data_IF_956442450980
#
_entry.id   IF_956442450980
#
_cell.length_a   1.000
_cell.length_b   1.000
_cell.length_c   1.000
_cell.angle_alpha   90.00
_cell.angle_beta   90.00
_cell.angle_gamma   90.00
#
_symmetry.space_group_name_H-M   'P 1'
#
loop_
_entity.id
_entity.type
_entity.pdbx_description
1 polymer ?
#
# COMPACT_ATOMS: atom_id res chain seq x y z
N UNK A 1 -5.55 7.84 -28.09
CA UNK A 1 -5.23 7.09 -26.78
C UNK A 1 -3.67 8.06 -26.40
N UNK A 2 -3.79 8.15 -24.95
CA UNK A 2 -2.64 8.88 -24.78
C UNK A 2 -1.53 7.46 -24.32
N UNK A 3 -0.79 7.15 -24.54
CA UNK A 3 -0.09 6.25 -24.13
C UNK A 3 0.95 6.22 -22.79
N UNK A 4 0.31 5.91 -21.89
CA UNK A 4 1.04 5.65 -20.59
C UNK A 4 2.23 5.80 -20.51
N UNK A 5 3.05 7.33 -20.69
CA UNK A 5 4.32 7.35 -21.08
C UNK A 5 5.13 6.29 -19.75
N UNK A 6 5.57 5.54 -20.23
CA UNK A 6 6.64 4.78 -19.04
C UNK A 6 7.68 5.22 -18.70
N UNK A 7 7.62 5.48 -17.59
CA UNK A 7 8.69 6.61 -16.69
C UNK A 7 10.11 5.70 -16.01
N UNK A 8 10.67 5.08 -16.61
CA UNK A 8 11.54 3.91 -16.66
C UNK A 8 12.16 5.35 -15.64
N UNK A 9 12.63 6.19 -14.62
CA UNK A 9 13.58 6.25 -13.31
C UNK A 9 12.32 6.34 -12.46
N UNK A 10 11.08 6.71 -12.38
CA UNK A 10 10.11 6.80 -11.16
C UNK A 10 10.51 5.14 -10.93
N UNK A 11 10.00 4.12 -11.70
CA UNK A 11 10.11 2.82 -11.56
C UNK A 11 11.33 1.98 -10.72
N UNK A 12 12.68 2.68 -11.32
CA UNK A 12 13.89 2.55 -11.19
C UNK A 12 14.04 3.42 -9.66
N UNK A 13 13.67 3.91 -9.12
CA UNK A 13 13.33 4.85 -7.44
C UNK A 13 12.97 3.79 -6.74
N UNK A 14 11.62 3.26 -7.16
CA UNK A 14 10.69 2.16 -6.68
C UNK A 14 11.56 0.70 -6.53
N UNK A 15 12.06 0.42 -7.17
CA UNK A 15 12.98 -0.52 -7.36
C UNK A 15 14.36 -0.52 -6.30
N UNK A 16 14.74 0.67 -6.59
CA UNK A 16 15.58 0.85 -5.07
C UNK A 16 15.33 0.95 -3.81
N UNK A 17 14.22 1.46 -3.79
CA UNK A 17 13.48 1.77 -2.37
C UNK A 17 13.05 0.18 -1.63
N UNK A 18 12.64 -0.61 -2.94
CA UNK A 18 12.58 -2.23 -2.40
C UNK A 18 13.23 -2.92 -1.76
N UNK A 19 14.73 -2.27 -2.66
CA UNK A 19 15.75 -3.06 -2.68
C UNK A 19 16.33 -3.29 -1.21
N UNK A 20 16.53 -2.01 -1.02
CA UNK A 20 16.77 -1.01 0.55
C UNK A 20 16.33 -1.80 1.58
N UNK A 21 15.17 -2.21 1.62
CA UNK A 21 14.29 -2.53 2.51
C UNK A 21 14.20 -4.39 2.81
N UNK A 22 14.57 -4.78 1.10
CA UNK A 22 14.68 -6.19 1.78
C UNK A 22 16.43 -6.44 2.07
N UNK A 23 17.25 -5.44 1.70
CA UNK A 23 18.62 -6.12 2.20
C UNK A 23 18.57 -5.58 3.99
N UNK A 24 17.99 -4.63 4.06
CA UNK A 24 17.80 -4.38 5.40
C UNK A 24 17.09 -5.37 6.16
N UNK A 25 16.16 -5.97 6.25
CA UNK A 25 15.62 -7.06 6.18
C UNK A 25 16.36 -8.46 6.43
N UNK A 26 17.37 -8.36 5.89
CA UNK A 26 18.90 -10.17 5.66
C UNK A 26 19.97 -9.76 5.98
N UNK A 27 20.51 -7.81 6.18
CA UNK A 27 21.87 -7.59 6.62
C UNK A 27 21.37 -6.28 7.27
N UNK A 28 20.82 -6.37 8.30
CA UNK A 28 20.71 -4.93 9.28
C UNK A 28 21.93 -3.93 8.72
N UNK A 29 23.00 -4.18 8.75
CA UNK A 29 24.35 -3.51 9.41
C UNK A 29 25.11 -2.95 8.38
N UNK A 30 24.22 -3.53 7.15
CA UNK A 30 24.89 -2.89 5.68
C UNK A 30 23.93 -1.76 5.33
N UNK A 31 22.58 -1.41 5.45
CA UNK A 31 22.30 -0.81 5.25
C UNK A 31 20.73 -0.04 6.80
N UNK A 32 21.68 0.26 7.60
CA UNK A 32 21.40 0.90 8.72
C UNK A 32 20.27 1.94 8.29
N UNK A 33 18.87 1.84 8.30
CA UNK A 33 18.12 3.00 7.96
C UNK A 33 17.57 2.49 6.79
N UNK A 34 17.46 1.46 5.82
CA UNK A 34 17.03 0.93 4.92
C UNK A 34 15.26 0.76 5.05
N UNK A 35 15.01 1.16 5.92
CA UNK A 35 13.04 1.14 6.24
C UNK A 35 12.75 2.51 5.72
N UNK A 36 13.56 3.14 5.52
CA UNK A 36 12.98 4.31 4.77
C UNK A 36 13.08 4.08 3.39
N UNK A 37 13.51 3.09 2.79
CA UNK A 37 12.26 2.86 1.43
C UNK A 37 11.32 2.25 1.72
N UNK A 38 10.63 2.37 2.71
CA UNK A 38 8.93 2.06 2.46
C UNK A 38 8.28 3.10 2.36
N UNK A 39 8.70 4.05 2.93
CA UNK A 39 8.31 5.49 2.83
C UNK A 39 8.55 6.01 1.04
N UNK A 40 9.68 5.95 0.94
CA UNK A 40 9.76 6.56 -0.67
C UNK A 40 8.67 5.44 -1.37
N UNK A 41 8.83 4.27 -1.24
CA UNK A 41 8.40 3.50 -1.98
C UNK A 41 6.17 4.12 -1.80
N UNK A 42 6.19 4.44 -1.01
CA UNK A 42 4.35 5.59 -0.87
C UNK A 42 4.70 6.31 -1.29
N UNK A 43 5.12 7.03 -0.73
CA UNK A 43 5.52 8.42 -1.53
C UNK A 43 5.29 8.59 -3.07
N UNK A 44 6.11 7.85 -4.04
CA UNK A 44 6.07 7.56 -5.53
C UNK A 44 5.36 6.74 -5.81
N UNK A 45 4.27 5.59 -5.25
CA UNK A 45 3.02 5.11 -5.53
C UNK A 45 2.01 6.06 -5.57
N UNK A 46 2.21 6.98 -4.31
CA UNK A 46 0.79 7.86 -4.44
C UNK A 46 1.33 8.80 -5.54
N UNK A 47 2.14 9.68 -5.39
CA UNK A 47 2.39 10.27 -6.61
C UNK A 47 2.17 10.06 -7.66
N UNK A 48 2.47 8.43 -8.02
CA UNK A 48 2.12 8.14 -9.89
C UNK A 48 0.61 8.27 -9.70
N UNK A 49 -0.34 7.08 -8.68
CA UNK A 49 -1.81 7.19 -9.03
C UNK A 49 -2.80 8.68 -8.83
N UNK A 50 -2.83 9.38 -7.99
CA UNK A 50 -2.24 10.89 -8.10
C UNK A 50 -2.72 11.69 -9.71
N UNK A 51 -1.32 11.25 -10.29
CA UNK A 51 -1.28 11.67 -12.00
C UNK A 51 -1.99 11.15 -12.30
N UNK A 52 -2.20 9.96 -12.30
CA UNK A 52 -3.15 9.23 -13.06
C UNK A 52 -4.94 9.59 -13.03
N UNK A 53 -5.27 9.53 -12.23
CA UNK A 53 -6.17 9.75 -11.47
C UNK A 53 -7.41 11.32 -11.16
N UNK A 54 -6.01 12.20 -11.36
CA UNK A 54 -6.48 13.73 -11.65
C UNK A 54 -5.96 14.23 -13.33
N UNK A 55 -5.59 13.40 -14.12
CA UNK A 55 -5.16 13.56 -15.44
C UNK A 55 -6.12 12.98 -15.94
N UNK A 56 -7.00 11.88 -15.47
CA UNK A 56 -8.44 11.01 -15.84
C UNK A 56 -9.35 11.99 -15.99
N UNK A 57 -9.55 12.79 -14.90
CA UNK A 57 -10.75 13.15 -14.06
C UNK A 57 -10.34 14.41 -14.91
N UNK A 58 -9.30 15.48 -15.01
CA UNK A 58 -9.30 16.79 -15.99
C UNK A 58 -9.73 16.42 -17.60
N UNK A 59 -9.45 15.24 -17.96
CA UNK A 59 -9.51 14.63 -19.26
C UNK A 59 -10.83 14.56 -19.63
N UNK A 60 -11.85 13.51 -19.00
CA UNK A 60 -12.86 13.43 -18.84
C UNK A 60 -14.31 13.54 -17.62
N UNK A 61 -13.48 14.43 -16.75
CA UNK A 61 -14.42 14.80 -15.65
C UNK A 61 -15.36 13.67 -15.19
N UNK A 62 -14.53 12.29 -15.08
CA UNK A 62 -15.05 11.51 -14.44
C UNK A 62 -13.48 10.51 -13.82
N UNK A 63 -13.40 9.94 -13.70
CA UNK A 63 -12.56 8.31 -12.80
C UNK A 63 -13.54 7.41 -13.22
N UNK A 64 -12.83 6.44 -14.27
CA UNK A 64 -13.67 5.19 -14.19
C UNK A 64 -12.64 4.17 -13.22
N UNK A 65 -13.51 3.70 -12.24
CA UNK A 65 -12.71 3.06 -11.06
C UNK A 65 -12.66 1.24 -11.46
N UNK A 66 -13.66 0.83 -12.01
CA UNK A 66 -13.71 -0.16 -12.55
C UNK A 66 -12.40 -0.69 -13.38
N UNK A 67 -11.96 0.24 -14.62
CA UNK A 67 -10.93 0.66 -15.28
C UNK A 67 -9.46 0.57 -14.58
N UNK A 68 -9.94 0.90 -13.29
CA UNK A 68 -8.50 1.73 -12.51
C UNK A 68 -7.71 0.27 -11.87
N UNK A 69 -8.92 -0.28 -11.27
CA UNK A 69 -8.69 -1.61 -10.34
C UNK A 69 -8.73 -3.19 -11.61
N UNK A 70 -8.98 -2.72 -12.64
CA UNK A 70 -8.93 -4.35 -13.32
C UNK A 70 -7.44 -4.26 -13.45
N UNK A 71 -6.89 -3.03 -14.39
CA UNK A 71 -5.51 -2.94 -14.58
C UNK A 71 -4.42 -2.96 -13.71
N UNK A 72 -4.82 -2.94 -12.49
CA UNK A 72 -3.83 -2.88 -11.20
C UNK A 72 -3.63 -4.91 -10.48
N UNK A 73 -5.29 -5.38 -10.94
CA UNK A 73 -5.17 -6.68 -10.67
C UNK A 73 -5.02 -7.46 -11.78
N UNK A 74 -4.84 -7.19 -12.52
CA UNK A 74 -4.05 -7.79 -13.68
C UNK A 74 -2.62 -7.87 -13.55
N UNK A 75 -1.91 -6.92 -13.28
CA UNK A 75 -0.54 -6.30 -12.93
C UNK A 75 -0.12 -7.35 -11.64
N UNK A 76 -0.77 -7.41 -10.66
CA UNK A 76 -0.67 -7.53 -8.68
C UNK A 76 -0.70 -8.86 -8.97
N UNK A 77 -2.30 -9.21 -8.87
CA UNK A 77 -2.70 -10.47 -8.56
C UNK A 77 -1.80 -11.58 -8.75
N UNK A 78 -1.76 -11.86 -10.45
CA UNK A 78 -0.95 -12.89 -10.87
C UNK A 78 0.33 -13.36 -9.97
N UNK A 79 1.35 -12.04 -9.61
CA UNK A 79 2.46 -12.83 -9.15
C UNK A 79 2.07 -12.95 -7.64
N UNK A 80 1.60 -12.50 -7.01
CA UNK A 80 0.99 -12.13 -5.69
C UNK A 80 0.68 -13.82 -5.22
N UNK A 81 -0.65 -14.20 -5.78
CA UNK A 81 -0.82 -15.38 -5.79
C UNK A 81 0.04 -16.77 -6.08
N UNK A 82 0.88 -16.59 -6.87
CA UNK A 82 1.71 -17.58 -7.11
C UNK A 82 2.57 -17.23 -6.13
N UNK A 83 3.15 -15.91 -5.47
CA UNK A 83 3.92 -16.40 -4.09
C UNK A 83 3.48 -17.13 -3.02
N UNK A 84 2.06 -16.88 -2.76
CA UNK A 84 1.30 -16.97 -1.53
C UNK A 84 1.51 -18.79 -2.28
N UNK A 85 0.86 -19.60 -3.16
CA UNK A 85 0.86 -20.92 -3.66
C UNK A 85 1.86 -21.47 -3.48
N UNK A 86 3.23 -20.63 -3.98
CA UNK A 86 5.07 -21.75 -3.40
C UNK A 86 4.52 -21.28 -2.06
N UNK A 87 5.05 -20.81 -1.80
CA UNK A 87 4.77 -20.67 -0.21
C UNK A 87 3.99 -21.38 0.45
N UNK A 88 2.88 -21.73 0.74
CA UNK A 88 1.81 -22.39 0.88
C UNK A 88 2.18 -24.00 0.84
N UNK A 89 2.96 -24.54 -0.60
CA UNK A 89 3.36 -25.66 -0.84
C UNK A 89 4.86 -25.92 0.36
N UNK A 90 5.86 -24.97 0.07
CA UNK A 90 6.88 -24.97 1.07
C UNK A 90 6.93 -25.54 2.03
N UNK A 91 5.38 -24.67 3.07
CA UNK A 91 5.31 -24.35 4.21
C UNK A 91 5.24 -25.63 4.94
N UNK A 92 4.56 -26.90 4.57
CA UNK A 92 4.89 -28.23 5.64
C UNK A 92 6.30 -28.73 5.84
N UNK A 93 7.26 -28.10 4.32
CA UNK A 93 8.73 -28.82 4.54
C UNK A 93 9.67 -27.74 5.05
N UNK A 94 9.33 -26.63 5.65
CA UNK A 94 10.17 -25.80 6.35
C UNK A 94 9.89 -25.07 7.38
N UNK A 95 8.73 -25.37 7.78
CA UNK A 95 8.08 -24.92 9.09
C UNK A 95 7.56 -26.54 9.92
N UNK A 96 7.43 -26.29 11.20
CA UNK A 96 6.97 -26.59 11.92
C UNK A 96 5.43 -26.85 12.12
N UNK A 97 4.85 -28.08 12.45
CA UNK A 97 3.14 -28.10 12.44
C UNK A 97 2.34 -27.50 13.65
N UNK A 98 3.21 -26.65 14.08
CA UNK A 98 2.40 -25.56 15.01
C UNK A 98 2.01 -24.37 14.90
N UNK A 99 3.21 -24.12 13.42
CA UNK A 99 2.97 -22.60 12.94
C UNK A 99 2.52 -22.59 11.57
N UNK A 100 1.22 -23.87 11.38
CA UNK A 100 0.56 -24.14 9.86
C UNK A 100 -0.48 -23.10 9.93
N UNK A 101 -1.41 -23.61 10.78
CA UNK A 101 -3.02 -22.57 11.32
C UNK A 101 -2.23 -21.18 11.32
N UNK A 102 -1.52 -20.53 11.94
CA UNK A 102 -1.48 -19.12 11.96
C UNK A 102 -1.05 -18.75 10.20
N UNK A 103 0.05 -19.57 9.94
CA UNK A 103 0.81 -19.06 8.63
C UNK A 103 -0.31 -19.12 7.58
N UNK A 104 -1.09 -20.07 7.75
CA UNK A 104 -2.27 -19.93 6.58
C UNK A 104 -3.35 -19.03 7.10
N UNK A 105 -3.90 -18.64 8.22
CA UNK A 105 -4.60 -17.45 8.41
C UNK A 105 -3.86 -16.37 7.72
N UNK A 106 -2.51 -15.90 8.07
CA UNK A 106 -1.70 -15.27 7.46
C UNK A 106 -1.53 -14.88 5.84
N UNK A 107 -1.32 -16.11 5.02
CA UNK A 107 -1.66 -16.56 3.93
C UNK A 107 -2.83 -16.13 3.02
N UNK A 108 -4.28 -16.23 4.03
CA UNK A 108 -5.46 -16.19 3.43
C UNK A 108 -5.48 -14.49 3.58
N UNK A 109 -5.10 -14.16 4.60
CA UNK A 109 -5.25 -12.45 4.67
C UNK A 109 -4.49 -11.94 3.62
N UNK A 110 -3.24 -12.12 3.99
CA UNK A 110 -2.60 -11.67 2.57
C UNK A 110 -3.28 -11.58 1.05
N UNK A 111 -3.68 -12.67 1.14
CA UNK A 111 -4.30 -12.52 -0.48
C UNK A 111 -5.78 -12.38 -0.67
N UNK A 112 -6.35 -11.76 0.35
CA UNK A 112 -7.28 -10.57 0.06
C UNK A 112 -7.06 -9.56 1.07
N UNK A 113 -5.96 -8.66 1.29
CA UNK A 113 -4.92 -7.27 1.02
C UNK A 113 -5.41 -7.22 2.62
N UNK A 114 -5.37 -7.78 3.72
CA UNK A 114 -5.85 -7.36 4.86
C UNK A 114 -4.55 -8.41 5.86
N UNK A 115 -3.34 -8.71 5.23
CA UNK A 115 -2.86 -9.68 6.23
C UNK A 115 -2.24 -8.30 7.15
N UNK A 116 -2.00 -6.82 6.95
CA UNK A 116 -1.54 -5.59 8.28
C UNK A 116 -2.67 -5.73 9.34
N UNK A 117 -3.71 -5.68 9.22
CA UNK A 117 -4.68 -6.16 10.38
C UNK A 117 -4.29 -7.23 11.38
N UNK A 118 -3.89 -8.51 10.64
CA UNK A 118 -3.49 -9.59 11.86
C UNK A 118 -2.40 -8.99 12.18
N UNK A 119 -1.00 -8.69 11.35
CA UNK A 119 0.22 -8.30 12.22
C UNK A 119 -0.21 -6.83 13.23
N UNK A 120 -1.11 -6.13 13.39
CA UNK A 120 -0.96 -4.62 14.16
C UNK A 120 -2.22 -5.79 15.11
N UNK A 121 -3.02 -7.05 15.10
CA UNK A 121 -3.22 -7.66 16.05
C UNK A 121 -2.28 -8.23 16.85
N UNK A 122 -1.63 -9.10 16.06
CA UNK A 122 -0.34 -9.70 17.02
C UNK A 122 0.89 -8.62 17.09
N UNK A 123 0.79 -7.25 17.19
CA UNK A 123 2.06 -6.87 17.48
C UNK A 123 1.69 -6.22 18.83
N UNK A 124 0.49 -6.38 19.57
CA UNK A 124 0.21 -6.11 21.32
C UNK A 124 0.40 -7.26 21.96
N UNK A 125 0.12 -8.82 21.27
CA UNK A 125 0.61 -9.73 22.20
C UNK A 125 1.47 -9.96 22.48
N UNK A 126 1.68 -9.82 23.51
CA UNK A 126 3.30 -9.69 24.35
C UNK A 126 4.40 -11.52 24.53
N UNK A 127 2.81 -12.13 24.46
CA UNK A 127 3.47 -13.84 24.55
C UNK A 127 3.93 -14.21 22.76
N UNK A 128 3.90 -13.22 21.61
CA UNK A 128 3.82 -13.20 20.10
C UNK A 128 5.31 -12.58 20.44
N UNK A 129 5.75 -11.83 21.15
CA UNK A 129 7.05 -11.00 20.82
C UNK A 129 8.47 -11.45 20.44
N UNK A 130 8.58 -12.89 20.47
CA UNK A 130 9.36 -13.79 20.19
C UNK A 130 9.64 -14.67 19.11
N UNK A 131 8.19 -14.70 18.50
CA UNK A 131 8.10 -15.18 17.51
C UNK A 131 9.01 -14.97 16.19
N UNK A 132 9.40 -15.99 15.65
CA UNK A 132 9.90 -15.77 13.74
C UNK A 132 8.94 -14.88 13.19
N UNK A 133 9.44 -13.63 12.41
CA UNK A 133 8.42 -13.35 11.53
C UNK A 133 7.79 -14.14 10.46
N UNK A 134 7.06 -13.97 9.75
CA UNK A 134 6.19 -14.87 8.96
C UNK A 134 6.53 -14.65 7.40
N UNK A 135 6.90 -16.09 6.46
CA UNK A 135 7.13 -16.16 5.15
C UNK A 135 6.51 -15.01 4.83
N UNK A 136 5.44 -14.54 4.71
CA UNK A 136 3.95 -13.84 4.14
C UNK A 136 4.17 -12.33 5.03
N UNK A 137 5.02 -11.75 5.87
CA UNK A 137 4.47 -10.50 6.66
C UNK A 137 5.23 -9.77 5.62
N UNK A 138 5.58 -9.61 4.70
CA UNK A 138 5.94 -8.52 3.68
C UNK A 138 4.71 -8.08 2.80
N UNK A 139 3.50 -8.70 2.99
CA UNK A 139 2.02 -8.47 2.01
C UNK A 139 1.53 -7.10 3.02
N UNK A 140 2.12 -7.17 4.01
CA UNK A 140 1.28 -5.78 4.65
C UNK A 140 1.20 -4.99 3.82
N UNK A 141 2.56 -4.30 3.32
CA UNK A 141 2.83 -3.17 2.76
C UNK A 141 1.96 -3.44 1.51
N UNK A 142 1.96 -4.51 0.49
CA UNK A 142 1.04 -4.26 -0.19
C UNK A 142 -0.51 -4.51 0.00
N UNK A 143 -1.04 -4.81 1.09
CA UNK A 143 -2.05 -4.84 1.80
C UNK A 143 -2.50 -3.64 2.14
N UNK A 144 -1.42 -2.03 2.38
CA UNK A 144 -1.66 -1.52 2.66
C UNK A 144 -2.13 -0.45 1.28
N UNK A 145 -0.96 -0.82 0.48
CA UNK A 145 -1.10 0.16 -0.81
C UNK A 145 -2.72 0.21 -1.37
N UNK A 146 -3.49 -1.50 -1.39
CA UNK A 146 -4.53 -1.50 -2.14
C UNK A 146 -5.26 -0.61 -0.94
N UNK A 147 -5.63 -0.74 -0.24
CA UNK A 147 -6.45 0.19 0.89
C UNK A 147 -6.24 1.83 0.56
N UNK A 148 -4.76 2.29 0.49
CA UNK A 148 -4.57 3.51 0.28
C UNK A 148 -5.20 3.81 -1.35
N UNK A 149 -5.19 2.80 -1.87
CA UNK A 149 -6.04 2.83 -3.60
C UNK A 149 -7.61 2.61 -3.53
N UNK A 150 -8.36 2.43 -2.70
CA UNK A 150 -9.54 2.15 -2.27
C UNK A 150 -9.47 3.69 -1.60
N UNK A 151 -9.10 4.59 -0.61
CA UNK A 151 -9.18 5.45 -0.16
C UNK A 151 -8.71 6.65 -1.04
N UNK A 152 -7.83 6.61 -1.74
CA UNK A 152 -7.50 7.70 -2.14
C UNK A 152 -8.26 7.93 -3.91
N UNK A 153 -8.62 7.48 -4.86
CA UNK A 153 -9.50 7.52 -5.86
C UNK A 153 -10.76 8.12 -4.81
N UNK A 154 -11.29 7.55 -3.85
CA UNK A 154 -12.74 8.25 -3.21
C UNK A 154 -12.72 9.56 -2.57
N UNK A 155 -11.83 9.78 -1.84
CA UNK A 155 -10.93 10.96 -2.22
C UNK A 155 -11.17 12.10 -2.72
N UNK A 156 -10.70 11.54 -4.08
CA UNK A 156 -10.39 12.65 -5.25
C UNK A 156 -12.27 12.69 -6.03
N UNK A 157 -12.32 11.74 -6.26
CA UNK A 157 -14.25 11.75 -6.47
C UNK A 157 -14.90 12.72 -5.57
N UNK A 158 -15.01 12.51 -4.32
CA UNK A 158 -15.30 13.24 -3.38
C UNK A 158 -15.03 14.54 -3.31
N UNK A 159 -13.68 14.97 -3.78
CA UNK A 159 -13.56 16.41 -4.29
C UNK A 159 -13.84 17.04 -5.32
N UNK A 160 -13.89 16.08 -6.47
CA UNK A 160 -14.41 16.79 -7.36
C UNK A 160 -15.95 16.80 -7.35
N UNK A 161 -16.99 16.13 -7.18
CA UNK A 161 -18.09 16.08 -6.62
C UNK A 161 -18.61 17.45 -5.87
N UNK A 162 -17.87 17.36 -4.62
CA UNK A 162 -17.84 18.91 -3.68
C UNK A 162 -17.44 19.92 -5.07
N UNK A 163 -16.16 19.59 -5.56
CA UNK A 163 -16.07 21.05 -6.08
C UNK A 163 -16.71 21.57 -7.18
N UNK A 164 -17.82 20.68 -7.52
CA UNK A 164 -19.05 20.94 -8.55
C UNK A 164 -20.36 21.50 -8.16
N UNK A 165 -20.53 21.06 -6.70
CA UNK A 165 -21.32 21.63 -6.17
C UNK A 165 -21.12 23.09 -5.45
N UNK A 166 -19.82 23.14 -5.13
CA UNK A 166 -19.88 24.56 -4.32
C UNK A 166 -19.48 25.31 -5.01
N UNK A 167 -19.05 25.11 -6.37
CA UNK A 167 -18.33 25.58 -7.42
C UNK A 167 -16.72 26.92 -7.01
N UNK A 168 -16.21 25.45 -5.91
CA UNK A 168 -14.78 25.75 -5.50
C UNK A 168 -13.32 24.85 -6.55
N UNK A 169 -12.62 25.58 -6.37
CA UNK A 169 -11.27 24.52 -7.20
C UNK A 169 -10.83 23.74 -6.12
N UNK A 170 -10.60 22.80 -6.84
CA UNK A 170 -10.65 21.31 -6.21
C UNK A 170 -8.77 21.34 -5.62
N UNK A 171 -8.34 22.83 -5.91
CA UNK A 171 -6.74 22.89 -4.87
C UNK A 171 -7.13 23.67 -3.96
N UNK A 172 -8.05 24.37 -4.08
CA UNK A 172 -8.26 25.33 -2.66
C UNK A 172 -8.99 23.84 -1.53
N UNK A 173 -10.06 22.90 -2.09
CA UNK A 173 -10.64 21.80 -1.02
C UNK A 173 -8.99 20.93 -1.05
N UNK A 174 -7.96 20.33 -1.44
CA UNK A 174 -6.96 19.99 -1.04
C UNK A 174 -6.10 20.33 -0.08
N UNK A 175 -5.87 22.30 -0.22
CA UNK A 175 -5.15 22.96 0.52
C UNK A 175 -6.52 23.23 2.31
N UNK A 176 -7.86 23.47 1.88
CA UNK A 176 -8.60 22.96 3.18
C UNK A 176 -8.80 21.48 3.66
N UNK A 177 -8.27 20.34 2.79
CA UNK A 177 -8.14 19.09 3.36
C UNK A 177 -7.07 19.09 4.14
N UNK A 178 -5.99 19.37 3.61
CA UNK A 178 -4.59 18.84 4.51
C UNK A 178 -4.64 19.87 5.33
N UNK A 179 -4.83 21.51 5.57
CA UNK A 179 -5.15 22.51 6.73
C UNK A 179 -6.08 21.94 8.03
N UNK A 180 -7.06 21.32 7.81
CA UNK A 180 -7.69 20.42 8.35
C UNK A 180 -7.12 19.56 8.96
N UNK A 181 -6.31 18.42 8.24
CA UNK A 181 -5.44 17.25 8.78
C UNK A 181 -4.72 18.01 9.76
N UNK A 182 -3.73 18.56 9.32
CA UNK A 182 -2.71 19.48 9.83
C UNK A 182 -3.23 19.92 11.45
N UNK A 183 -4.36 20.98 11.42
CA UNK A 183 -5.07 21.55 12.66
C UNK A 183 -5.50 20.56 13.61
N UNK A 184 -5.95 19.52 12.79
CA UNK A 184 -6.69 18.32 13.93
C UNK A 184 -5.65 17.60 14.45
N UNK A 185 -4.44 17.54 13.97
CA UNK A 185 -3.05 16.71 14.10
C UNK A 185 -2.16 17.28 15.08
N UNK A 186 -2.62 18.92 15.10
CA UNK A 186 -2.03 19.90 16.31
C UNK A 186 -2.89 20.14 17.30
N UNK A 187 -4.48 19.58 17.00
CA UNK A 187 -5.05 20.08 18.70
C UNK A 187 -4.76 18.67 19.68
N UNK A 188 -4.52 19.60 20.73
CA UNK A 188 -3.97 18.44 21.67
C UNK A 188 -4.57 17.61 22.18
N UNK A 189 -4.48 16.60 21.59
CA UNK A 189 -4.96 15.42 22.28
C UNK A 189 -4.94 14.92 23.74
N UNK A 190 -5.76 15.53 24.38
CA UNK A 190 -6.20 15.33 25.82
C UNK A 190 -6.21 13.97 26.14
N UNK A 191 -5.61 13.54 26.62
CA UNK A 191 -5.26 12.61 26.91
C UNK A 191 -4.25 12.38 28.37
#
# INVERSE_FOLDING_TARGET
MSTSQFRPEIQGLRAIAVFMVAVFHVWPFLIPGGYVGVDVFFVISGYLITGVLVREAEATGKINIPAFYLRRARRLLPTAMLVLLVVGALTPLCLPASQWVDGMAEMALSAVQLENWRLAAKSVDYLARDSAPSPVQHYWSLSIEEQFYVVWPGLIIAGLSASRLFRLSWRAMLLALFGTVIIVSLLPRCG
#
